data_IF_077481336684
#
_entry.id   IF_077481336684
#
_cell.length_a   1.000
_cell.length_b   1.000
_cell.length_c   1.000
_cell.angle_alpha   90.00
_cell.angle_beta   90.00
_cell.angle_gamma   90.00
#
_symmetry.space_group_name_H-M   'P 1'
#
loop_
_entity.id
_entity.type
_entity.pdbx_description
1 polymer ?
#
# COMPACT_ATOMS: atom_id res chain seq x y z
N UNK A 1 34.22 1.80 -18.20
CA UNK A 1 32.64 1.14 -18.66
C UNK A 1 32.44 -0.28 -18.11
N UNK A 2 31.95 -0.47 -16.75
CA UNK A 2 31.01 -1.59 -16.43
C UNK A 2 29.78 -1.58 -15.52
N UNK A 3 29.11 -0.06 -15.77
CA UNK A 3 27.56 -0.16 -15.22
C UNK A 3 27.00 -1.29 -15.56
N UNK A 4 26.22 -0.93 -16.82
CA UNK A 4 25.72 -2.57 -17.21
C UNK A 4 25.63 -3.87 -17.13
N UNK A 5 27.37 -4.15 -17.40
CA UNK A 5 27.85 -5.11 -16.84
C UNK A 5 27.20 -5.83 -15.43
N UNK A 6 27.71 -4.85 -14.21
CA UNK A 6 27.35 -5.17 -12.80
C UNK A 6 26.40 -5.10 -12.82
N UNK A 7 25.37 -4.20 -13.56
CA UNK A 7 23.38 -4.62 -13.26
C UNK A 7 23.30 -5.69 -14.05
N UNK A 8 23.64 -6.24 -15.02
CA UNK A 8 23.45 -8.02 -15.64
C UNK A 8 23.44 -8.81 -14.45
N UNK A 9 25.33 -8.78 -14.09
CA UNK A 9 26.00 -9.83 -13.14
C UNK A 9 24.62 -9.64 -11.55
N UNK A 10 24.69 -8.58 -11.13
CA UNK A 10 23.69 -8.12 -10.02
C UNK A 10 22.51 -8.81 -10.06
N UNK A 11 22.01 -8.63 -11.60
CA UNK A 11 20.47 -9.35 -11.92
C UNK A 11 20.42 -10.89 -11.74
N UNK A 12 21.55 -11.66 -12.35
CA UNK A 12 21.79 -12.90 -12.54
C UNK A 12 22.11 -13.56 -11.23
N UNK A 13 22.64 -12.81 -10.18
CA UNK A 13 22.94 -13.12 -8.88
C UNK A 13 21.55 -13.07 -8.26
N UNK A 14 21.17 -12.24 -7.97
CA UNK A 14 19.52 -12.13 -7.56
C UNK A 14 18.60 -13.02 -8.24
N UNK A 15 18.85 -13.21 -9.50
CA UNK A 15 17.77 -14.11 -9.64
C UNK A 15 18.08 -15.47 -9.53
N UNK A 16 19.49 -15.76 -9.28
CA UNK A 16 19.62 -17.24 -9.06
C UNK A 16 19.20 -17.45 -7.51
N UNK A 17 19.53 -16.65 -6.80
CA UNK A 17 19.36 -16.37 -5.50
C UNK A 17 17.90 -17.25 -5.09
N UNK A 18 17.17 -16.08 -6.01
CA UNK A 18 15.55 -16.20 -5.82
C UNK A 18 15.01 -17.24 -6.27
N UNK A 19 15.77 -17.90 -8.11
CA UNK A 19 15.21 -19.30 -8.31
C UNK A 19 15.38 -20.40 -6.87
N UNK A 20 17.34 -20.61 -6.28
CA UNK A 20 17.22 -21.75 -5.91
C UNK A 20 16.51 -21.42 -4.13
N UNK A 21 16.03 -20.10 -3.82
CA UNK A 21 14.86 -19.74 -2.58
C UNK A 21 13.73 -20.33 -2.77
N UNK A 22 13.40 -20.30 -4.34
CA UNK A 22 11.96 -20.73 -4.99
C UNK A 22 12.17 -22.49 -4.98
N UNK A 23 12.88 -22.72 -5.55
CA UNK A 23 13.36 -24.34 -5.45
C UNK A 23 13.48 -25.12 -3.99
N UNK A 24 13.63 -24.60 -3.34
CA UNK A 24 13.97 -25.30 -1.89
C UNK A 24 12.60 -24.54 -0.74
N UNK A 25 11.89 -23.88 -1.49
CA UNK A 25 10.85 -23.71 -0.90
C UNK A 25 11.52 -22.61 0.31
N UNK A 26 12.49 -22.31 0.43
CA UNK A 26 12.89 -21.28 1.82
C UNK A 26 11.95 -20.14 2.34
N UNK A 27 10.98 -20.52 3.09
CA UNK A 27 10.06 -19.33 3.16
C UNK A 27 10.63 -17.77 3.96
N UNK A 28 11.86 -18.15 4.47
CA UNK A 28 12.80 -16.65 5.61
C UNK A 28 13.65 -16.07 4.15
N UNK A 29 14.39 -17.07 3.20
CA UNK A 29 14.62 -16.13 2.55
C UNK A 29 13.92 -15.54 1.28
N UNK A 30 12.70 -16.30 1.16
CA UNK A 30 12.05 -15.78 0.14
C UNK A 30 11.15 -14.22 0.70
N UNK A 31 10.96 -14.40 2.02
CA UNK A 31 10.54 -13.50 2.42
C UNK A 31 11.41 -11.98 2.70
N UNK A 32 12.48 -12.61 2.91
CA UNK A 32 13.76 -11.21 2.51
C UNK A 32 14.38 -10.43 1.47
N UNK A 33 13.50 -11.51 0.32
CA UNK A 33 13.80 -11.44 -0.95
C UNK A 33 12.96 -10.48 -1.26
N UNK A 34 11.76 -10.67 -0.75
CA UNK A 34 10.83 -9.80 -1.13
C UNK A 34 10.68 -8.38 -0.24
N UNK A 35 11.04 -8.24 0.58
CA UNK A 35 11.20 -7.19 1.58
C UNK A 35 12.65 -6.26 1.31
N UNK A 36 13.32 -6.55 0.91
CA UNK A 36 14.28 -6.08 -0.16
C UNK A 36 14.65 -5.79 -1.20
N UNK A 37 13.13 -6.45 -2.31
CA UNK A 37 13.55 -6.52 -3.43
C UNK A 37 13.19 -4.85 -4.11
N UNK A 38 12.54 -4.53 -3.34
CA UNK A 38 12.29 -3.15 -3.54
C UNK A 38 13.54 -2.23 -4.09
N UNK A 39 14.13 -2.56 -2.83
CA UNK A 39 15.22 -1.84 -2.87
C UNK A 39 16.88 -2.07 -4.02
N UNK A 40 16.89 -3.38 -3.82
CA UNK A 40 17.44 -3.72 -4.72
C UNK A 40 17.00 -3.74 -6.72
N UNK A 41 15.55 -3.60 -6.67
CA UNK A 41 15.12 -2.95 -8.06
C UNK A 41 15.84 -1.38 -8.09
N UNK A 42 15.74 -0.70 -6.90
CA UNK A 42 16.11 0.79 -7.22
C UNK A 42 17.19 0.92 -7.16
N UNK A 43 18.13 0.11 -6.96
CA UNK A 43 19.81 0.16 -7.17
C UNK A 43 19.85 -0.60 -8.46
N UNK A 44 19.30 -1.23 -9.08
CA UNK A 44 19.09 -1.96 -10.50
C UNK A 44 18.92 -0.67 -11.31
N UNK A 45 17.57 0.06 -10.84
CA UNK A 45 17.33 1.03 -11.75
C UNK A 45 18.33 2.46 -11.44
N UNK A 46 19.16 3.00 -10.72
CA UNK A 46 19.97 3.91 -10.53
C UNK A 46 21.52 3.16 -11.43
N UNK A 47 21.97 1.65 -11.34
CA UNK A 47 22.62 1.19 -12.39
C UNK A 47 22.64 1.77 -13.74
N UNK A 48 21.31 1.30 -14.27
CA UNK A 48 20.39 1.80 -15.36
C UNK A 48 20.52 2.76 -16.01
N UNK A 49 20.41 3.84 -14.95
CA UNK A 49 20.32 5.25 -15.60
C UNK A 49 21.63 5.86 -16.08
N UNK A 50 22.51 5.48 -15.00
CA UNK A 50 23.93 6.00 -15.34
C UNK A 50 24.80 4.83 -16.64
N UNK A 51 24.47 3.57 -16.98
CA UNK A 51 24.62 3.07 -17.61
C UNK A 51 24.35 3.83 -19.26
N UNK A 52 22.69 4.17 -19.13
CA UNK A 52 22.29 5.20 -20.30
C UNK A 52 23.17 6.45 -20.89
N UNK A 53 23.53 7.14 -19.24
CA UNK A 53 24.31 8.47 -19.59
C UNK A 53 25.66 8.35 -19.89
N UNK A 54 26.06 7.12 -19.49
CA UNK A 54 28.14 6.79 -19.43
C UNK A 54 27.74 6.04 -21.17
N UNK A 55 26.55 5.93 -21.87
CA UNK A 55 27.03 5.34 -23.02
C UNK A 55 27.59 3.94 -23.15
N UNK A 56 27.08 3.06 -22.71
CA UNK A 56 28.49 1.76 -21.74
C UNK A 56 28.12 0.79 -22.49
N UNK A 57 28.38 0.30 -23.66
CA UNK A 57 28.47 -0.75 -24.42
C UNK A 57 28.87 -2.41 -23.63
N UNK A 58 27.81 -3.37 -23.52
CA UNK A 58 28.34 -5.19 -22.66
C UNK A 58 29.11 -5.73 -24.32
N UNK A 59 30.09 -5.86 -24.35
CA UNK A 59 30.65 -7.33 -25.11
C UNK A 59 30.20 -8.26 -23.93
N UNK A 60 29.27 -8.78 -24.23
CA UNK A 60 29.26 -10.86 -23.85
C UNK A 60 30.05 -11.09 -24.45
N UNK A 61 30.78 -12.04 -24.53
CA UNK A 61 31.19 -13.34 -24.95
C UNK A 61 31.72 -13.34 -26.10
N UNK A 62 31.66 -12.31 -26.90
CA UNK A 62 32.59 -11.52 -28.16
C UNK A 62 30.76 -11.37 -29.64
N UNK A 63 29.84 -11.53 -29.23
CA UNK A 63 28.45 -11.14 -29.63
C UNK A 63 28.35 -10.15 -29.65
N UNK A 64 28.53 -9.03 -30.55
CA UNK A 64 28.14 -7.62 -30.04
C UNK A 64 26.42 -7.29 -30.38
N UNK A 65 25.81 -7.63 -29.34
CA UNK A 65 23.97 -7.03 -29.17
C UNK A 65 24.12 -5.49 -29.06
N UNK A 66 23.29 -4.99 -30.44
CA UNK A 66 22.97 -3.34 -30.27
C UNK A 66 23.01 -3.40 -29.11
N UNK A 67 23.48 -1.91 -28.55
CA UNK A 67 23.65 -1.06 -27.74
C UNK A 67 22.06 -0.78 -26.86
N UNK A 68 21.34 -0.54 -27.88
CA UNK A 68 19.87 -0.05 -27.97
C UNK A 68 18.92 -1.40 -27.55
N UNK A 69 19.21 -2.19 -27.51
CA UNK A 69 18.59 -3.65 -27.37
C UNK A 69 19.07 -4.07 -26.16
N UNK A 70 19.93 -3.46 -25.42
CA UNK A 70 20.77 -3.48 -24.28
C UNK A 70 20.05 -2.93 -23.15
N UNK A 71 20.17 -2.02 -23.39
CA UNK A 71 19.23 -0.32 -23.24
C UNK A 71 17.93 -1.10 -22.58
N UNK A 72 17.35 -1.27 -23.95
CA UNK A 72 15.81 -1.75 -23.65
C UNK A 72 15.46 -3.02 -22.75
N UNK A 73 16.61 -3.81 -23.05
CA UNK A 73 16.27 -5.44 -21.87
C UNK A 73 16.84 -4.81 -20.40
N UNK A 74 17.54 -3.95 -20.19
CA UNK A 74 17.93 -4.02 -18.82
C UNK A 74 16.48 -2.59 -18.25
N UNK A 75 15.67 -1.76 -19.25
CA UNK A 75 14.59 -0.65 -18.62
C UNK A 75 13.46 -1.63 -18.34
N UNK A 76 13.39 -2.66 -19.09
CA UNK A 76 12.19 -3.70 -19.61
C UNK A 76 12.43 -4.49 -17.89
N UNK A 77 13.56 -5.18 -17.85
CA UNK A 77 13.66 -6.02 -16.37
C UNK A 77 13.70 -4.64 -15.33
N UNK A 78 13.97 -3.45 -15.29
CA UNK A 78 14.04 -2.75 -14.23
C UNK A 78 12.32 -2.17 -13.91
N UNK A 79 11.29 -2.33 -14.87
CA UNK A 79 10.48 -1.74 -14.95
C UNK A 79 9.40 -2.57 -14.68
N UNK A 80 9.45 -4.00 -15.17
CA UNK A 80 8.89 -5.55 -14.54
C UNK A 80 9.38 -5.57 -12.83
N UNK A 81 10.89 -5.28 -12.61
CA UNK A 81 10.96 -5.56 -11.17
C UNK A 81 10.21 -4.56 -10.56
N UNK A 82 9.88 -3.04 -10.92
CA UNK A 82 8.99 -1.99 -10.38
C UNK A 82 7.77 -2.28 -10.13
N UNK A 83 7.03 -3.23 -10.96
CA UNK A 83 5.82 -3.53 -11.31
C UNK A 83 5.40 -4.94 -10.06
N UNK A 84 6.41 -5.24 -10.26
CA UNK A 84 6.66 -7.19 -9.43
C UNK A 84 6.35 -6.22 -7.90
N UNK A 85 7.46 -5.73 -7.43
CA UNK A 85 8.01 -5.88 -5.75
C UNK A 85 7.12 -4.23 -5.39
N UNK A 86 7.00 -3.10 -6.44
CA UNK A 86 6.07 -2.26 -5.89
C UNK A 86 4.48 -1.98 -6.01
N UNK A 87 4.28 -2.34 -7.33
CA UNK A 87 2.88 -2.50 -7.58
C UNK A 87 1.99 -3.41 -6.55
N UNK A 88 2.49 -4.55 -6.61
CA UNK A 88 1.82 -5.69 -6.03
C UNK A 88 1.71 -5.49 -4.70
N UNK A 89 2.49 -5.34 -3.92
CA UNK A 89 2.12 -5.02 -2.43
C UNK A 89 1.49 -3.64 -2.07
N UNK A 90 1.71 -2.91 -3.17
CA UNK A 90 0.61 -1.35 -2.96
C UNK A 90 -1.06 -1.55 -3.16
N UNK A 91 -0.81 -2.46 -4.11
CA UNK A 91 -2.63 -2.97 -4.61
C UNK A 91 -2.81 -3.70 -3.22
N UNK A 92 -2.28 -5.00 -2.79
CA UNK A 92 -2.53 -5.34 -1.19
C UNK A 92 -3.00 -4.59 -0.47
N UNK A 93 -2.05 -3.48 -0.33
CA UNK A 93 -2.06 -2.61 0.79
C UNK A 93 -3.65 -1.71 0.82
N UNK A 94 -4.11 -1.47 -0.34
CA UNK A 94 -4.60 -0.55 -0.80
C UNK A 94 -6.27 -1.20 -0.50
N UNK A 95 -6.25 -2.38 -0.67
CA UNK A 95 -7.59 -3.15 -0.22
C UNK A 95 -7.81 -3.80 0.82
N UNK A 96 -6.81 -3.65 1.72
CA UNK A 96 -6.90 -3.46 3.07
C UNK A 96 -7.77 -2.31 4.08
N UNK A 97 -6.95 -1.51 3.29
CA UNK A 97 -7.75 -0.02 3.49
C UNK A 97 -8.94 0.63 3.47
N UNK A 98 -9.37 -0.15 1.98
CA UNK A 98 -10.49 0.04 1.23
C UNK A 98 -11.75 -0.86 2.56
N UNK A 99 -11.31 -2.00 2.58
CA UNK A 99 -11.32 -2.87 4.04
C UNK A 99 -12.15 -2.29 5.50
N UNK A 100 -10.49 -1.77 5.86
CA UNK A 100 -10.82 -0.83 7.19
C UNK A 100 -11.73 0.37 6.90
N UNK A 101 -11.51 0.71 6.18
CA UNK A 101 -12.23 1.93 6.04
C UNK A 101 -14.18 1.77 5.73
N UNK A 102 -14.43 0.59 5.00
CA UNK A 102 -15.51 -0.22 5.23
C UNK A 102 -16.53 -0.57 6.11
N UNK A 103 -15.31 -0.75 6.86
CA UNK A 103 -15.92 -0.74 8.65
C UNK A 103 -15.93 0.04 9.37
N UNK A 104 -14.79 1.36 9.16
CA UNK A 104 -15.21 2.68 10.04
C UNK A 104 -16.61 3.22 9.41
N UNK A 105 -17.05 3.04 8.33
CA UNK A 105 -18.23 3.76 7.92
C UNK A 105 -19.33 3.18 8.38
N UNK A 106 -19.79 1.95 8.51
CA UNK A 106 -20.38 0.98 8.82
C UNK A 106 -20.18 1.55 10.84
N UNK A 107 -19.49 1.67 11.15
CA UNK A 107 -19.66 1.72 12.56
C UNK A 107 -19.88 3.25 12.85
N UNK A 108 -19.65 4.41 11.94
CA UNK A 108 -20.15 5.51 12.45
C UNK A 108 -21.19 5.36 12.01
N UNK A 109 -22.56 4.85 10.91
CA UNK A 109 -23.47 5.22 10.74
C UNK A 109 -24.28 4.30 11.78
N UNK A 110 -24.07 3.06 12.53
CA UNK A 110 -24.29 2.85 13.75
C UNK A 110 -24.41 3.81 14.59
N UNK A 111 -23.35 4.38 15.01
CA UNK A 111 -23.48 5.57 15.36
C UNK A 111 -24.32 6.90 15.81
N UNK A 112 -24.55 7.05 14.34
CA UNK A 112 -25.28 8.11 13.94
C UNK A 112 -26.96 7.84 14.36
N UNK A 113 -27.13 6.66 14.16
CA UNK A 113 -28.59 5.90 14.48
C UNK A 113 -28.70 5.57 15.79
N UNK A 114 -27.81 5.87 16.86
CA UNK A 114 -27.57 5.84 18.23
C UNK A 114 -27.92 7.37 18.77
N UNK A 115 -27.16 8.17 18.18
CA UNK A 115 -27.65 9.69 18.35
C UNK A 115 -28.80 10.39 17.95
N UNK A 116 -29.29 9.72 16.75
CA UNK A 116 -30.35 10.10 16.26
C UNK A 116 -31.68 9.93 17.19
N UNK A 117 -31.54 8.56 17.91
CA UNK A 117 -32.19 7.64 19.59
C UNK A 117 -31.95 8.54 20.16
N UNK A 118 -30.70 8.82 21.01
CA UNK A 118 -30.40 9.71 22.00
C UNK A 118 -31.45 11.16 21.52
N UNK A 119 -31.48 11.50 20.86
CA UNK A 119 -31.92 13.01 20.69
C UNK A 119 -33.63 12.74 20.79
N UNK A 120 -34.01 12.10 20.52
CA UNK A 120 -35.65 11.75 20.11
C UNK A 120 -36.09 11.39 22.00
N UNK A 121 -34.91 10.83 22.19
CA UNK A 121 -35.33 10.32 24.02
C UNK A 121 -35.21 11.75 24.47
N UNK A 122 -34.14 12.52 24.48
CA UNK A 122 -33.99 13.87 25.38
C UNK A 122 -35.42 14.86 25.06
N UNK A 123 -35.89 15.23 23.77
CA UNK A 123 -36.79 16.01 23.12
C UNK A 123 -38.26 15.37 24.31
N UNK A 124 -38.52 13.87 24.23
CA UNK A 124 -39.27 13.39 25.45
C UNK A 124 -38.85 13.39 26.51
N UNK A 125 -38.02 13.36 27.35
CA UNK A 125 -37.87 14.12 28.65
C UNK A 125 -37.97 15.69 28.72
N UNK A 126 -37.87 16.44 27.46
CA UNK A 126 -37.98 18.08 27.69
C UNK A 126 -39.49 18.12 27.99
N UNK A 127 -40.55 17.34 26.45
CA UNK A 127 -41.85 17.50 26.93
C UNK A 127 -42.89 16.98 28.05
N UNK A 128 -41.78 16.01 28.94
CA UNK A 128 -42.28 15.63 30.12
C UNK A 128 -41.85 16.55 31.20
N UNK A 129 -40.93 17.04 31.43
CA UNK A 129 -40.37 18.03 32.42
C UNK A 129 -41.61 19.25 32.06
N UNK A 130 -41.83 19.40 30.96
CA UNK A 130 -42.78 20.91 30.70
C UNK A 130 -44.18 20.58 31.52
N UNK A 131 -44.21 19.67 30.82
CA UNK A 131 -46.02 19.42 31.53
C UNK A 131 -45.81 18.97 32.99
N UNK A 132 -44.59 18.31 33.46
CA UNK A 132 -44.65 18.32 35.31
C UNK A 132 -44.54 20.18 35.52
N UNK A 133 -43.89 20.69 35.29
CA UNK A 133 -43.85 22.28 35.87
C UNK A 133 -44.87 22.64 35.32
N UNK A 134 -45.91 23.09 34.08
CA UNK A 134 -46.88 23.07 34.26
C UNK A 134 -48.07 22.83 35.22
N UNK A 135 -48.61 21.37 35.38
CA UNK A 135 -48.67 20.77 36.65
C UNK A 135 -48.53 21.39 37.89
N UNK A 136 -47.37 21.92 38.25
CA UNK A 136 -47.08 22.33 39.49
C UNK A 136 -47.44 24.02 39.40
N UNK A 137 -47.27 24.35 38.31
CA UNK A 137 -47.27 26.36 38.52
C UNK A 137 -48.73 26.07 38.73
N UNK A 138 -49.59 25.82 37.94
CA UNK A 138 -51.34 26.03 37.80
C UNK A 138 -51.79 25.36 39.68
N UNK A 139 -51.03 23.42 40.19
CA UNK A 139 -51.44 23.88 41.44
C UNK A 139 -50.92 24.57 42.45
N UNK A 140 -50.15 25.69 42.04
CA UNK A 140 -49.78 26.58 43.20
C UNK A 140 -51.10 28.29 43.01
N UNK A 141 -51.24 27.83 42.05
CA UNK A 141 -52.60 28.81 41.89
C UNK A 141 -54.01 29.18 42.09
N UNK A 142 -54.31 27.44 42.76
CA UNK A 142 -55.46 27.32 43.24
C UNK A 142 -55.30 27.62 45.13
N UNK A 143 -55.67 28.54 45.02
CA UNK A 143 -55.51 28.91 46.93
C UNK A 143 -56.77 27.87 47.47
N UNK A 144 -56.23 26.61 48.62
CA UNK A 144 -57.06 26.33 49.44
C UNK A 144 -58.49 26.97 50.29
#
# INVERSE_FOLDING_TARGET
>A
MYYLAAFWILFLIFFLVYLVSSLFKIKKLQRRLDEYGILFVMALGSLVIVAIASKDPIAVGGIEIPVELQWFASLFVTIFGMWRFFLNPLKKKVYRMDREMGEVRATISNLDKTVDKLERNVDKLDGNIDKILYHLLIKDKIPK
#
